data_IF_727279886575
#
_entry.id   IF_727279886575
#
_cell.length_a   1.000
_cell.length_b   1.000
_cell.length_c   1.000
_cell.angle_alpha   90.00
_cell.angle_beta   90.00
_cell.angle_gamma   90.00
#
_symmetry.space_group_name_H-M   'P 1'
#
loop_
_entity.id
_entity.type
_entity.pdbx_description
1 polymer ?
#
# COMPACT_ATOMS: atom_id res chain seq x y z
N UNK A 1 11.00 4.59 43.50
CA UNK A 1 9.62 5.15 42.84
C UNK A 1 8.95 3.84 41.73
N UNK A 2 7.51 3.99 42.18
CA UNK A 2 7.36 2.52 41.35
C UNK A 2 6.97 2.71 39.60
N UNK A 3 7.58 1.61 39.20
CA UNK A 3 7.13 1.82 37.81
C UNK A 3 6.02 2.00 37.35
N UNK A 4 4.93 1.45 38.21
CA UNK A 4 3.37 1.86 37.75
C UNK A 4 2.80 3.14 37.96
N UNK A 5 3.96 4.23 38.51
CA UNK A 5 3.22 5.30 38.02
C UNK A 5 3.22 6.08 36.63
N UNK A 6 4.90 5.34 36.38
CA UNK A 6 4.79 5.67 34.79
C UNK A 6 3.94 4.83 33.90
N UNK A 7 4.18 3.63 33.93
CA UNK A 7 3.04 2.99 33.27
C UNK A 7 1.45 3.78 33.30
N UNK A 8 0.86 4.36 34.29
CA UNK A 8 -0.54 4.74 34.28
C UNK A 8 -0.40 6.26 33.86
N UNK A 9 0.66 7.07 33.65
CA UNK A 9 0.75 8.23 33.03
C UNK A 9 0.85 8.21 31.32
N UNK A 10 1.61 6.80 30.78
CA UNK A 10 1.95 6.81 29.67
C UNK A 10 0.29 5.90 29.27
N UNK A 11 -0.55 5.44 30.06
CA UNK A 11 -1.79 4.60 29.02
C UNK A 11 -2.53 6.29 29.47
N UNK A 12 -2.58 7.37 29.70
CA UNK A 12 -3.04 7.84 30.41
C UNK A 12 -3.31 9.36 28.83
N UNK A 13 -1.76 9.12 28.21
CA UNK A 13 -1.20 9.49 27.24
C UNK A 13 -1.66 8.75 25.70
N UNK A 14 -1.60 7.67 25.95
CA UNK A 14 -1.51 6.96 24.39
C UNK A 14 -2.50 7.27 23.78
N UNK A 15 -3.72 7.60 24.28
CA UNK A 15 -4.86 8.05 23.18
C UNK A 15 -4.92 8.96 22.21
N UNK A 16 -3.70 10.16 22.41
CA UNK A 16 -3.18 11.09 22.21
C UNK A 16 -1.77 11.60 21.42
N UNK A 17 -1.89 11.50 20.57
CA UNK A 17 -0.19 11.62 20.12
C UNK A 17 0.43 12.59 20.07
N UNK A 18 0.37 13.52 20.47
CA UNK A 18 0.82 15.22 20.84
C UNK A 18 1.26 15.04 22.45
N UNK A 19 0.44 14.32 23.31
CA UNK A 19 0.37 14.11 24.40
C UNK A 19 1.76 12.96 24.59
N UNK A 20 1.29 12.20 23.95
CA UNK A 20 2.79 10.98 24.20
C UNK A 20 3.44 11.30 24.08
N UNK A 21 3.95 12.00 22.63
CA UNK A 21 5.18 12.64 22.67
C UNK A 21 5.61 13.42 23.08
N UNK A 22 4.84 14.55 23.55
CA UNK A 22 5.69 15.02 24.91
C UNK A 22 5.91 14.48 26.17
N UNK A 23 5.07 13.34 26.53
CA UNK A 23 5.64 12.91 27.88
C UNK A 23 6.57 11.81 27.43
N UNK A 24 7.12 11.55 26.29
CA UNK A 24 8.15 10.73 25.68
C UNK A 24 9.52 11.99 25.88
N UNK A 25 9.12 12.62 25.60
CA UNK A 25 10.58 13.52 25.61
C UNK A 25 10.27 13.99 26.83
N UNK A 26 9.57 14.64 27.68
CA UNK A 26 9.73 15.15 28.54
C UNK A 26 10.38 14.00 29.93
N UNK A 27 10.17 13.04 29.42
CA UNK A 27 10.54 12.28 30.64
C UNK A 27 11.11 10.96 30.25
N UNK A 28 12.30 11.73 29.12
CA UNK A 28 12.79 10.80 28.27
C UNK A 28 14.09 9.89 29.16
N UNK A 29 14.57 10.19 29.78
CA UNK A 29 15.39 9.82 31.07
C UNK A 29 14.64 8.14 31.86
N UNK A 30 13.22 8.03 31.63
CA UNK A 30 12.76 7.09 32.43
C UNK A 30 12.56 6.59 31.46
N UNK A 31 11.53 6.71 30.22
CA UNK A 31 11.36 5.94 29.07
C UNK A 31 12.48 4.99 28.50
N UNK A 32 13.83 5.85 27.92
CA UNK A 32 14.63 5.23 27.40
C UNK A 32 15.73 4.13 28.48
N UNK A 33 15.15 4.15 29.17
CA UNK A 33 15.56 3.06 30.18
C UNK A 33 14.80 2.74 31.68
N UNK A 34 13.04 1.52 30.81
CA UNK A 34 12.48 1.09 31.46
C UNK A 34 12.61 -0.49 31.56
N UNK A 35 11.64 -0.74 32.98
CA UNK A 35 11.97 -1.98 33.13
C UNK A 35 10.98 -3.22 31.96
N UNK A 36 11.42 -4.21 31.58
CA UNK A 36 10.80 -4.94 30.45
C UNK A 36 9.53 -5.36 31.00
N UNK A 37 9.33 -5.74 31.99
CA UNK A 37 8.08 -5.92 33.06
C UNK A 37 6.87 -5.08 32.67
N UNK A 38 7.33 -3.62 32.65
CA UNK A 38 6.59 -1.91 32.41
C UNK A 38 6.79 -1.93 30.71
N UNK A 39 7.69 -2.36 30.44
CA UNK A 39 6.95 -2.58 28.89
C UNK A 39 6.26 -3.25 28.23
N UNK A 40 6.31 -4.42 28.90
CA UNK A 40 5.16 -5.06 28.44
C UNK A 40 3.69 -5.14 28.90
N UNK A 41 3.96 -4.71 29.94
CA UNK A 41 2.27 -4.17 30.41
C UNK A 41 1.87 -2.79 29.43
N UNK A 42 2.98 -1.98 29.27
CA UNK A 42 2.32 -1.02 28.16
C UNK A 42 2.15 -1.94 26.55
N UNK A 43 2.95 -2.37 26.75
CA UNK A 43 2.74 -3.17 24.88
C UNK A 43 0.96 -3.68 24.89
N UNK A 44 0.97 -4.42 25.50
CA UNK A 44 -0.46 -5.32 25.63
C UNK A 44 -1.66 -4.15 26.00
N UNK A 45 -1.66 -3.59 27.44
CA UNK A 45 -2.70 -2.48 27.53
C UNK A 45 -3.08 -1.32 26.84
N UNK A 46 -1.93 -0.71 26.43
CA UNK A 46 -1.64 0.30 24.77
C UNK A 46 -2.58 -0.15 23.73
N UNK A 47 -2.11 -1.13 23.56
CA UNK A 47 -2.20 -2.02 22.04
C UNK A 47 -1.59 -1.39 21.09
N UNK A 48 -0.32 -1.27 21.33
CA UNK A 48 1.13 -0.93 20.74
C UNK A 48 2.15 -1.65 20.37
N UNK A 49 2.30 -1.95 19.38
CA UNK A 49 3.25 -3.49 18.74
C UNK A 49 4.51 -2.62 18.66
N UNK A 50 5.35 -2.30 20.25
CA UNK A 50 6.85 -2.45 20.28
C UNK A 50 7.83 -3.55 20.15
N UNK A 51 8.48 -3.41 19.69
CA UNK A 51 9.76 -4.83 20.24
C UNK A 51 10.16 -4.95 21.28
N UNK A 52 10.05 -5.59 22.20
CA UNK A 52 11.13 -6.13 24.08
C UNK A 52 11.51 -7.31 23.85
N UNK A 53 12.79 -7.38 24.41
CA UNK A 53 13.53 -8.10 23.86
C UNK A 53 13.57 -8.90 25.35
N UNK A 54 14.22 -10.37 24.91
CA UNK A 54 13.68 -11.42 26.46
C UNK A 54 15.00 -10.94 27.14
N UNK A 55 16.08 -11.08 26.55
CA UNK A 55 17.47 -11.24 27.26
C UNK A 55 17.97 -9.68 27.96
N UNK A 56 16.93 -8.77 27.86
CA UNK A 56 17.56 -7.62 28.61
C UNK A 56 16.61 -7.00 29.60
N UNK A 57 16.78 -6.39 30.64
CA UNK A 57 16.49 -6.48 31.75
C UNK A 57 15.40 -5.26 32.12
N UNK A 58 16.47 -4.22 31.23
CA UNK A 58 15.92 -2.81 31.17
C UNK A 58 16.39 -2.43 29.42
N UNK A 59 15.20 -1.90 29.22
CA UNK A 59 15.39 -1.41 27.23
C UNK A 59 15.01 -0.31 27.13
N UNK A 60 14.89 0.60 26.25
CA UNK A 60 15.33 1.82 25.71
C UNK A 60 13.72 2.06 24.56
N UNK A 61 12.62 2.21 25.74
CA UNK A 61 11.20 2.34 24.85
C UNK A 61 11.23 3.27 23.85
N UNK A 62 12.09 4.37 24.13
CA UNK A 62 11.53 5.84 23.40
C UNK A 62 12.24 5.06 21.95
N UNK A 63 13.55 4.54 21.47
CA UNK A 63 13.92 3.19 20.86
C UNK A 63 12.70 2.89 20.17
N UNK A 64 12.39 2.18 20.57
CA UNK A 64 11.07 1.49 20.43
C UNK A 64 9.86 1.61 19.93
N UNK A 65 9.56 2.83 20.32
CA UNK A 65 8.88 3.27 19.48
C UNK A 65 8.81 4.01 18.19
N UNK A 66 10.00 4.47 18.45
CA UNK A 66 10.76 5.22 17.02
C UNK A 66 10.79 4.39 16.05
N UNK A 67 11.91 2.98 16.51
CA UNK A 67 11.72 1.65 15.66
C UNK A 67 10.38 1.18 15.12
N UNK A 68 9.59 1.48 15.54
CA UNK A 68 7.69 1.09 15.28
C UNK A 68 7.45 1.97 14.28
N UNK A 69 7.56 3.35 14.43
CA UNK A 69 7.14 4.45 13.61
C UNK A 69 7.90 4.09 12.42
N UNK A 70 8.93 4.10 11.99
CA UNK A 70 9.86 4.07 11.21
C UNK A 70 9.32 2.67 10.24
N UNK A 71 9.05 1.37 10.86
CA UNK A 71 8.89 0.53 10.31
C UNK A 71 7.55 0.85 10.02
N UNK A 72 6.58 1.33 10.40
CA UNK A 72 5.29 1.70 9.60
C UNK A 72 5.43 2.42 8.42
N UNK A 73 5.90 3.49 8.54
CA UNK A 73 6.53 4.31 7.91
C UNK A 73 6.70 3.65 6.37
N UNK A 74 7.58 3.08 6.66
CA UNK A 74 8.71 2.18 5.49
C UNK A 74 7.83 1.57 5.36
N UNK A 75 6.95 0.34 5.74
CA UNK A 75 5.90 -0.37 5.13
C UNK A 75 4.96 0.41 4.62
N UNK A 76 4.36 1.41 5.18
CA UNK A 76 3.37 1.98 4.43
C UNK A 76 3.70 2.93 2.97
N UNK A 77 4.95 3.24 2.91
CA UNK A 77 5.44 3.63 1.74
C UNK A 77 5.99 2.28 0.78
N UNK A 78 6.17 1.25 0.92
CA UNK A 78 6.48 0.32 0.42
C UNK A 78 5.14 -0.78 -0.32
N UNK A 79 4.25 0.01 0.20
CA UNK A 79 2.71 -0.90 0.02
C UNK A 79 2.10 0.43 -0.72
N UNK A 80 2.52 1.58 -0.67
CA UNK A 80 1.77 2.38 -1.24
C UNK A 80 2.46 2.68 -2.91
N UNK A 81 3.98 2.36 -2.77
CA UNK A 81 4.62 2.40 -4.10
C UNK A 81 4.04 1.23 -5.30
N UNK A 82 4.11 0.03 -4.50
CA UNK A 82 3.49 -1.11 -5.16
C UNK A 82 2.31 -1.15 -5.86
N UNK A 83 1.25 -0.40 -4.72
CA UNK A 83 -0.15 -0.43 -5.12
C UNK A 83 -0.29 0.81 -6.26
N UNK A 84 0.48 1.75 -6.26
CA UNK A 84 0.68 3.08 -7.69
C UNK A 84 1.11 2.38 -8.66
N UNK A 85 2.26 1.81 -8.94
CA UNK A 85 3.22 0.82 -10.05
C UNK A 85 1.93 -0.08 -10.50
N UNK A 86 1.54 -1.06 -9.75
CA UNK A 86 0.12 -2.16 -10.30
C UNK A 86 -0.77 -1.03 -10.86
N UNK A 87 -1.57 -0.14 -10.54
CA UNK A 87 -2.42 0.70 -11.03
C UNK A 87 -2.24 1.08 -12.27
N UNK A 88 -0.42 2.05 -12.17
CA UNK A 88 0.25 2.43 -13.52
C UNK A 88 -0.15 1.74 -14.39
N UNK A 89 0.43 0.10 -14.23
CA UNK A 89 0.97 -0.72 -15.40
C UNK A 89 -0.73 -1.20 -15.89
N UNK A 90 -1.81 -1.36 -15.03
CA UNK A 90 -3.20 -1.81 -14.94
C UNK A 90 -3.97 -0.91 -16.22
N UNK A 91 -3.82 0.11 -15.98
CA UNK A 91 -3.88 1.76 -16.46
C UNK A 91 -4.01 1.52 -17.91
N UNK A 92 -1.75 2.03 -17.89
CA UNK A 92 -1.28 1.76 -19.04
C UNK A 92 -1.61 -0.09 -20.21
N UNK A 93 -2.14 -0.79 -20.09
CA UNK A 93 -2.20 -1.90 -20.37
C UNK A 93 -3.88 -1.85 -20.85
N UNK A 94 -4.27 -1.44 -20.08
CA UNK A 94 -6.29 -0.86 -20.52
C UNK A 94 -6.18 0.07 -21.56
N UNK A 95 -5.22 1.20 -21.50
CA UNK A 95 -5.27 2.41 -22.81
C UNK A 95 -4.76 1.44 -24.20
N UNK A 96 -3.58 0.78 -23.96
CA UNK A 96 -2.78 0.15 -24.97
C UNK A 96 -4.28 -0.83 -25.75
N UNK A 97 -5.07 -1.60 -25.24
CA UNK A 97 -5.93 -2.62 -25.53
C UNK A 97 -7.00 -1.59 -26.29
N UNK A 98 -7.41 -0.59 -25.67
CA UNK A 98 -8.39 0.53 -26.28
C UNK A 98 -8.23 0.84 -27.45
N UNK A 99 -6.21 1.41 -27.74
CA UNK A 99 -5.98 1.40 -28.96
C UNK A 99 -5.84 0.29 -29.78
N UNK A 100 -5.41 -0.75 -29.47
CA UNK A 100 -5.27 -2.28 -30.57
C UNK A 100 -7.06 -2.20 -31.15
N UNK A 101 -7.92 -2.32 -30.05
CA UNK A 101 -8.85 -2.38 -30.48
C UNK A 101 -9.64 -1.54 -31.35
N UNK A 102 -9.16 -0.39 -31.80
CA UNK A 102 -10.46 0.23 -32.64
C UNK A 102 -9.08 0.06 -33.79
N UNK A 103 -7.82 0.04 -34.18
CA UNK A 103 -7.35 -0.50 -34.86
C UNK A 103 -7.51 -1.77 -35.56
N UNK A 104 -7.94 -2.64 -34.86
CA UNK A 104 -8.92 -3.87 -35.21
C UNK A 104 -9.80 -3.92 -35.81
N UNK A 105 -11.39 -2.91 -34.95
CA UNK A 105 -12.34 -2.09 -35.92
C UNK A 105 -12.02 -1.44 -36.99
N UNK A 106 -11.05 -0.67 -37.42
CA UNK A 106 -10.74 -0.11 -38.28
C UNK A 106 -10.52 -0.92 -40.14
N UNK A 107 -9.86 -1.97 -38.94
CA UNK A 107 -9.33 -3.05 -40.41
C UNK A 107 -10.79 -4.25 -40.61
N UNK A 108 -11.45 -4.38 -39.65
CA UNK A 108 -12.33 -5.21 -40.15
C UNK A 108 -13.81 -4.45 -40.87
N UNK A 109 -13.99 -3.06 -40.60
CA UNK A 109 -14.41 -2.34 -41.27
C UNK A 109 -14.19 -2.20 -42.79
N UNK A 110 -13.03 -2.24 -43.27
CA UNK A 110 -12.46 -2.32 -44.43
C UNK A 110 -12.05 -3.24 -45.19
N UNK A 111 -12.12 -5.07 -44.59
CA UNK A 111 -12.12 -6.30 -44.72
C UNK A 111 -13.72 -6.20 -45.14
N UNK A 112 -14.69 -5.79 -44.39
CA UNK A 112 -16.13 -6.19 -44.90
C UNK A 112 -16.61 -4.79 -46.37
N UNK A 113 -15.70 -4.29 -46.09
CA UNK A 113 -16.16 -3.67 -47.67
C UNK A 113 -15.39 -4.40 -48.94
N UNK A 114 -14.39 -4.92 -48.45
CA UNK A 114 -13.67 -5.78 -49.90
C UNK A 114 -14.28 -6.92 -50.09
N UNK A 115 -14.88 -7.45 -49.05
CA UNK A 115 -15.96 -8.82 -49.29
C UNK A 115 -16.71 -8.45 -50.11
N UNK A 116 -17.51 -7.30 -49.78
CA UNK A 116 -18.90 -6.83 -50.61
C UNK A 116 -18.21 -6.56 -51.85
N UNK A 117 -17.37 -5.90 -52.11
CA UNK A 117 -16.61 -5.33 -53.14
C UNK A 117 -16.51 -6.73 -54.34
N UNK A 118 -15.95 -7.70 -53.69
CA UNK A 118 -15.28 -9.22 -54.31
C UNK A 118 -17.22 -10.06 -54.70
N UNK A 119 -17.67 -9.47 -53.71
CA UNK A 119 -18.88 -10.65 -53.95
C UNK A 119 -19.78 -10.00 -55.05
N UNK A 120 -19.74 -8.36 -55.35
CA UNK A 120 -20.49 -8.01 -56.59
C UNK A 120 -19.47 -7.72 -57.95
N UNK A 121 -18.20 -8.34 -57.83
CA UNK A 121 -17.20 -8.57 -58.67
C UNK A 121 -17.56 -9.84 -59.55
N UNK A 122 -17.60 -10.85 -58.43
CA UNK A 122 -18.22 -12.57 -58.80
C UNK A 122 -19.49 -12.05 -59.68
N UNK A 123 -20.49 -11.50 -58.77
CA UNK A 123 -21.64 -11.50 -59.73
C UNK A 123 -21.73 -10.84 -60.81
N UNK A 124 -20.97 -9.78 -61.21
CA UNK A 124 -20.70 -9.00 -62.68
C UNK A 124 -20.39 -10.23 -63.91
N UNK A 125 -19.16 -10.75 -63.20
CA UNK A 125 -18.22 -12.20 -64.04
C UNK A 125 -19.31 -13.31 -64.52
N UNK A 126 -19.99 -13.34 -63.59
CA UNK A 126 -21.04 -14.73 -63.87
C UNK A 126 -22.23 -14.34 -64.85
N UNK A 127 -22.43 -12.97 -64.69
CA UNK A 127 -23.42 -12.33 -65.21
C UNK A 127 -22.79 -12.73 -67.28
N UNK A 128 -21.96 -12.02 -66.88
CA UNK A 128 -20.58 -12.02 -68.70
C UNK A 128 -20.43 -13.16 -69.18
N UNK A 129 -20.25 -14.11 -68.18
CA UNK A 129 -20.41 -15.56 -68.64
C UNK A 129 -21.01 -16.46 -69.19
N UNK A 130 -22.84 -15.99 -68.85
CA UNK A 130 -23.86 -16.00 -69.29
C UNK A 130 -24.34 -15.46 -70.52
N UNK A 131 -23.77 -14.44 -71.01
CA UNK A 131 -24.14 -13.50 -72.16
C UNK A 131 -23.58 -14.44 -73.28
#
# INVERSE_FOLDING_TARGET
MSGFRYIIEFMKASGDKEKMNSLLNEKHNIYSNMERDAMVVIRECANINIKVEEKEERQDMCKAIDDMMNDARMSGEALGEARGEARGEARGREAERKIMQKELDEKQNRLDKYEKEIEELKRQLAERQTA
#
